data_IF_523170661591
#
_entry.id   IF_523170661591
#
_cell.length_a   1.000
_cell.length_b   1.000
_cell.length_c   1.000
_cell.angle_alpha   90.00
_cell.angle_beta   90.00
_cell.angle_gamma   90.00
#
_symmetry.space_group_name_H-M   'P 1'
#
loop_
_entity.id
_entity.type
_entity.pdbx_description
1 polymer ?
#
# COMPACT_ATOMS: atom_id res chain seq x y z
N UNK A 1 9.14 6.21 3.63
CA UNK A 1 9.13 6.69 4.37
C UNK A 1 9.42 7.77 4.15
N UNK A 2 9.50 8.94 5.06
CA UNK A 2 9.71 10.38 5.69
C UNK A 2 10.14 10.69 6.68
N UNK A 3 11.25 10.88 7.24
CA UNK A 3 11.62 10.99 8.67
C UNK A 3 12.45 12.14 9.08
N UNK A 4 11.67 13.48 9.73
CA UNK A 4 12.48 14.54 9.65
C UNK A 4 13.48 14.25 10.73
N UNK A 5 14.78 14.97 10.15
CA UNK A 5 16.02 14.79 11.11
C UNK A 5 16.61 16.26 11.29
N UNK A 6 16.72 16.95 12.52
CA UNK A 6 16.76 18.25 12.99
C UNK A 6 16.21 19.21 11.12
N UNK A 7 16.82 19.89 10.57
CA UNK A 7 16.19 20.57 9.48
C UNK A 7 16.13 20.02 8.21
N UNK A 8 16.53 18.75 8.26
CA UNK A 8 16.46 17.43 7.08
C UNK A 8 15.31 16.73 6.95
N UNK A 9 15.05 15.91 5.59
CA UNK A 9 14.31 14.77 6.02
C UNK A 9 15.17 13.65 5.03
N UNK A 10 15.09 12.28 5.57
CA UNK A 10 15.65 11.09 5.80
C UNK A 10 14.51 10.51 5.07
N UNK A 11 14.86 10.15 3.82
CA UNK A 11 13.74 9.37 2.97
C UNK A 11 14.11 7.70 3.17
N UNK A 12 13.10 7.10 3.06
CA UNK A 12 13.55 5.84 3.33
C UNK A 12 12.64 4.61 2.40
N UNK A 13 12.75 4.10 1.16
CA UNK A 13 11.95 3.29 0.75
C UNK A 13 12.42 1.91 0.90
N UNK A 14 11.89 0.89 1.38
CA UNK A 14 12.04 -0.09 2.18
C UNK A 14 12.37 -1.44 0.84
N UNK A 15 12.16 -1.12 -0.18
CA UNK A 15 11.93 -2.18 -1.35
C UNK A 15 11.03 -2.87 -0.97
N UNK A 16 11.00 -4.84 -1.74
CA UNK A 16 10.61 -5.64 -0.92
C UNK A 16 10.54 -6.57 -0.14
N UNK A 17 12.18 -6.81 0.71
CA UNK A 17 12.61 -7.06 1.58
C UNK A 17 13.08 -6.08 2.45
N UNK A 18 13.62 -4.88 2.55
CA UNK A 18 14.22 -4.31 3.56
C UNK A 18 13.38 -4.00 4.68
N UNK A 19 13.54 -4.02 5.69
CA UNK A 19 12.96 -3.59 7.08
C UNK A 19 13.78 -2.78 8.18
N UNK A 20 13.32 -2.10 8.99
CA UNK A 20 14.27 -1.18 10.11
C UNK A 20 13.89 -1.53 10.96
N UNK A 21 15.04 -1.38 11.76
CA UNK A 21 15.36 -2.32 13.12
C UNK A 21 15.74 -1.04 13.95
N UNK A 22 15.15 -0.85 15.33
CA UNK A 22 15.72 -0.12 16.22
C UNK A 22 16.81 -0.81 17.32
N UNK A 23 17.48 -0.63 17.52
CA UNK A 23 18.72 -1.62 18.02
C UNK A 23 19.78 -1.03 19.04
N UNK A 24 20.07 -1.88 20.19
CA UNK A 24 21.22 -1.27 21.13
C UNK A 24 22.78 -1.12 19.90
N UNK A 25 23.35 -0.24 20.28
CA UNK A 25 24.42 0.43 19.71
C UNK A 25 25.48 -0.94 19.37
N UNK A 26 25.91 -1.96 20.14
CA UNK A 26 26.30 -2.94 19.61
C UNK A 26 25.83 -4.32 19.25
N UNK A 27 24.56 -3.98 18.76
CA UNK A 27 23.86 -4.88 17.98
C UNK A 27 24.01 -4.88 16.41
N UNK A 28 23.87 -5.56 15.45
CA UNK A 28 23.91 -5.55 14.17
C UNK A 28 22.93 -6.37 13.36
N UNK A 29 22.65 -6.35 11.89
CA UNK A 29 21.98 -7.30 11.28
C UNK A 29 22.74 -7.64 10.25
N UNK A 30 22.36 -8.73 9.20
CA UNK A 30 23.13 -9.86 8.21
C UNK A 30 23.45 -8.64 7.01
N UNK A 31 22.66 -7.72 6.66
CA UNK A 31 22.45 -7.44 5.60
C UNK A 31 22.08 -5.58 5.75
N UNK A 32 22.93 -4.93 6.42
CA UNK A 32 22.78 -3.35 6.59
C UNK A 32 23.22 -2.35 5.37
N UNK A 33 22.60 -1.96 5.35
CA UNK A 33 22.54 -0.88 4.04
C UNK A 33 22.12 1.05 4.74
N UNK A 34 22.17 0.97 5.85
CA UNK A 34 22.04 2.33 6.74
C UNK A 34 22.04 1.91 7.94
N UNK A 35 23.09 2.48 8.80
CA UNK A 35 22.84 2.44 10.13
C UNK A 35 23.34 4.27 10.54
N UNK A 36 22.01 4.79 11.45
CA UNK A 36 22.69 5.93 12.09
C UNK A 36 21.77 5.49 13.63
N UNK A 37 23.19 6.47 14.15
CA UNK A 37 23.32 6.40 15.23
C UNK A 37 22.06 7.69 16.10
N UNK A 38 21.70 7.39 17.01
CA UNK A 38 20.36 7.99 18.09
C UNK A 38 21.41 7.89 19.08
N UNK A 39 20.48 8.73 20.34
CA UNK A 39 21.24 9.19 21.03
C UNK A 39 21.33 7.86 22.12
N UNK A 40 20.27 6.98 22.30
CA UNK A 40 20.32 5.73 23.16
C UNK A 40 20.35 3.93 22.10
N UNK A 41 19.94 4.46 21.01
CA UNK A 41 20.09 3.58 20.01
C UNK A 41 20.39 3.72 18.64
N UNK A 42 20.28 2.89 17.65
CA UNK A 42 20.83 2.73 16.61
C UNK A 42 19.42 2.06 15.50
N UNK A 43 19.18 3.28 14.23
CA UNK A 43 18.04 2.86 13.70
C UNK A 43 18.98 1.81 12.39
N UNK A 44 18.91 0.57 11.91
CA UNK A 44 19.35 0.39 10.81
C UNK A 44 18.18 -0.11 9.75
N UNK A 45 18.48 -0.01 8.74
CA UNK A 45 18.25 -0.65 7.17
C UNK A 45 18.15 -1.71 6.86
N UNK A 46 18.33 -2.86 7.29
CA UNK A 46 18.66 -4.54 6.80
C UNK A 46 17.75 -4.97 5.50
N UNK A 47 18.75 -4.75 4.36
CA UNK A 47 17.87 -5.50 3.04
C UNK A 47 18.59 -6.30 2.54
N UNK A 48 18.28 -7.79 2.59
CA UNK A 48 19.20 -8.67 1.77
C UNK A 48 19.09 -8.65 0.24
N UNK A 49 18.43 -7.96 -0.31
CA UNK A 49 17.79 -8.09 -1.52
C UNK A 49 18.98 -6.41 -2.65
N UNK A 50 19.16 -5.75 -1.70
CA UNK A 50 19.54 -4.36 -2.29
C UNK A 50 18.42 -3.40 -2.98
N UNK A 51 17.12 -3.69 -2.74
CA UNK A 51 16.26 -3.33 -3.47
C UNK A 51 15.73 -1.80 -2.76
N UNK A 52 16.11 -1.68 -1.10
CA UNK A 52 15.65 -0.48 -0.72
C UNK A 52 16.88 0.55 -1.16
N UNK A 53 15.81 1.60 -0.84
CA UNK A 53 16.40 2.93 -1.32
C UNK A 53 16.57 3.98 -0.28
N UNK A 54 17.48 4.92 -0.04
CA UNK A 54 17.26 5.95 1.02
C UNK A 54 18.25 6.68 0.17
N UNK A 55 17.97 8.36 0.85
CA UNK A 55 18.37 9.87 0.75
C UNK A 55 17.95 10.92 1.61
N UNK A 56 18.82 12.04 1.47
CA UNK A 56 18.97 13.08 2.51
C UNK A 56 18.20 14.32 1.92
N UNK A 57 17.00 14.86 2.18
CA UNK A 57 16.32 16.36 1.46
C UNK A 57 16.69 17.38 2.39
N UNK A 58 16.86 18.40 1.88
CA UNK A 58 16.46 19.75 2.57
C UNK A 58 15.08 19.96 3.39
N UNK A 59 13.98 19.61 1.95
CA UNK A 59 12.64 19.90 2.36
C UNK A 59 11.83 18.63 1.60
N UNK A 60 10.89 18.83 2.35
CA UNK A 60 9.88 16.95 1.99
C UNK A 60 9.50 17.29 0.10
N UNK A 61 9.31 18.25 0.35
CA UNK A 61 8.64 18.92 -1.35
C UNK A 61 9.81 18.80 -2.22
N UNK A 62 10.99 18.53 -2.32
CA UNK A 62 11.61 17.93 -3.37
C UNK A 62 11.89 16.35 -3.43
N UNK A 63 11.88 16.00 -2.41
CA UNK A 63 11.29 14.31 -3.08
C UNK A 63 9.90 13.77 -3.26
N UNK A 64 8.72 15.01 -2.99
CA UNK A 64 7.94 14.37 -3.71
C UNK A 64 7.87 14.84 -5.20
N UNK A 65 8.71 15.93 -5.63
CA UNK A 65 8.50 16.18 -6.80
C UNK A 65 9.67 15.31 -7.43
N UNK A 66 10.57 15.18 -7.36
CA UNK A 66 11.91 13.86 -7.79
C UNK A 66 11.18 12.95 -7.83
N UNK A 67 10.39 12.39 -7.01
CA UNK A 67 9.63 11.08 -7.07
C UNK A 67 8.20 10.99 -7.82
N UNK A 68 8.05 12.07 -8.31
CA UNK A 68 6.52 12.44 -9.12
C UNK A 68 5.76 11.97 -8.04
N UNK A 69 5.30 11.80 -6.78
CA UNK A 69 4.77 11.29 -5.74
C UNK A 69 3.39 12.38 -5.67
N UNK A 70 1.96 11.53 -6.06
CA UNK A 70 0.84 12.02 -6.01
C UNK A 70 0.61 12.05 -4.15
N UNK A 71 -0.70 12.48 -3.65
CA UNK A 71 -1.25 12.51 -2.53
C UNK A 71 -0.76 11.63 -1.85
N UNK A 72 -1.03 11.44 -0.12
CA UNK A 72 -0.76 10.59 0.49
C UNK A 72 -2.02 9.81 1.27
N UNK A 73 -2.72 8.30 0.47
CA UNK A 73 -3.43 8.08 0.39
C UNK A 73 -3.95 7.60 1.84
N UNK A 74 -3.28 8.29 2.63
CA UNK A 74 -3.66 8.26 4.64
C UNK A 74 -4.44 9.70 4.90
N UNK A 75 -4.24 10.77 4.00
CA UNK A 75 -4.16 11.95 4.20
C UNK A 75 -5.03 12.84 3.16
N UNK A 76 -5.25 12.16 2.00
CA UNK A 76 -5.71 12.86 0.76
C UNK A 76 -7.31 13.14 0.82
N UNK A 77 -7.99 14.29 0.93
CA UNK A 77 -9.14 14.29 0.55
C UNK A 77 -10.28 13.83 -0.30
N UNK A 78 -11.22 13.54 0.14
CA UNK A 78 -12.04 12.57 -1.00
C UNK A 78 -12.17 12.98 -2.57
N UNK A 79 -12.62 14.53 -2.27
CA UNK A 79 -12.93 15.00 -3.87
C UNK A 79 -11.56 15.20 -4.57
N UNK A 80 -10.14 15.04 -3.86
CA UNK A 80 -8.34 15.37 -4.33
C UNK A 80 -8.71 13.89 -5.37
N UNK A 81 -8.43 12.67 -4.31
CA UNK A 81 -8.63 11.16 -4.94
C UNK A 81 -9.73 10.97 -5.85
N UNK A 82 -10.88 11.14 -5.65
CA UNK A 82 -12.00 11.04 -6.92
C UNK A 82 -11.67 11.99 -7.98
N UNK A 83 -11.12 13.09 -8.36
CA UNK A 83 -10.03 13.83 -9.09
C UNK A 83 -9.21 13.37 -9.89
N UNK A 84 -8.31 12.17 -9.33
CA UNK A 84 -7.23 11.46 -9.58
C UNK A 84 -7.43 10.05 -10.60
N UNK A 85 -8.84 9.95 -9.68
CA UNK A 85 -9.12 8.45 -10.34
C UNK A 85 -10.24 8.67 -11.61
N UNK A 86 -10.81 9.63 -11.40
CA UNK A 86 -12.49 9.58 -12.51
C UNK A 86 -11.88 9.72 -13.40
N UNK A 87 -12.64 9.00 -14.62
CA UNK A 87 -12.22 9.26 -15.92
C UNK A 87 -10.68 8.58 -16.56
N UNK A 88 -10.16 7.94 -15.55
CA UNK A 88 -8.82 7.48 -16.26
C UNK A 88 -9.10 6.01 -17.03
N UNK A 89 -8.65 5.76 -17.98
CA UNK A 89 -8.74 4.79 -18.88
C UNK A 89 -7.70 3.36 -17.65
N UNK A 90 -8.43 2.10 -18.08
CA UNK A 90 -7.70 1.46 -17.71
C UNK A 90 -8.33 0.82 -16.24
N UNK A 91 -7.33 -0.65 -15.40
CA UNK A 91 -8.12 -0.96 -14.59
C UNK A 91 -7.49 -0.51 -13.26
N UNK A 92 -8.95 -0.52 -12.18
CA UNK A 92 -8.66 0.28 -11.25
C UNK A 92 -7.56 -0.32 -10.52
N UNK A 93 -6.70 -1.13 -10.59
CA UNK A 93 -5.86 -2.08 -9.23
C UNK A 93 -4.61 -1.29 -9.72
N UNK A 94 -3.98 -1.13 -11.15
CA UNK A 94 -3.00 -1.00 -11.41
C UNK A 94 -2.86 0.99 -11.14
N UNK A 95 -3.67 1.27 -11.01
CA UNK A 95 -4.06 3.26 -10.92
C UNK A 95 -3.93 3.31 -9.07
N UNK A 96 -4.39 2.34 -8.60
CA UNK A 96 -4.10 2.65 -6.97
C UNK A 96 -2.77 2.17 -6.79
N UNK A 97 -1.52 1.28 -7.48
CA UNK A 97 -0.61 0.92 -7.17
C UNK A 97 0.76 2.26 -7.59
N UNK A 98 -0.02 2.96 -8.99
CA UNK A 98 0.48 4.13 -9.27
C UNK A 98 0.85 5.33 -8.18
N UNK A 99 2.14 4.96 -7.95
CA UNK A 99 2.60 6.24 -7.10
C UNK A 99 2.45 7.57 -7.21
N UNK A 100 2.33 7.71 -8.13
CA UNK A 100 1.88 9.16 -8.56
C UNK A 100 0.53 9.64 -8.74
N UNK A 101 -0.13 8.74 -8.90
CA UNK A 101 -1.50 8.79 -9.12
C UNK A 101 -2.49 9.12 -7.49
N UNK A 102 -2.00 8.06 -6.72
CA UNK A 102 -2.28 8.35 -5.26
C UNK A 102 -0.44 7.28 -4.71
N UNK A 103 0.15 8.04 -3.53
CA UNK A 103 0.95 7.55 -2.61
C UNK A 103 0.98 6.64 -1.48
N UNK A 104 1.41 5.62 -1.15
CA UNK A 104 1.26 5.05 0.14
C UNK A 104 0.12 3.62 -0.41
N UNK A 105 -0.12 3.39 -1.45
CA UNK A 105 -0.88 2.23 -1.09
C UNK A 105 -0.36 1.19 -2.34
N UNK A 106 -0.45 0.00 -1.48
CA UNK A 106 1.01 -1.02 -1.81
C UNK A 106 -0.58 -2.49 -2.41
N UNK A 107 0.34 -3.62 -3.24
CA UNK A 107 -0.55 -4.48 -3.76
C UNK A 107 -1.50 -5.45 -2.52
N UNK A 108 -1.06 -5.47 -1.28
CA UNK A 108 -1.98 -6.33 -0.41
C UNK A 108 -2.88 -5.23 0.52
N UNK A 109 -2.92 -4.03 0.28
CA UNK A 109 -3.79 -3.10 0.39
C UNK A 109 -4.56 -2.73 -0.43
N UNK A 110 -4.14 -2.87 -1.47
CA UNK A 110 -5.17 -2.72 -2.93
C UNK A 110 -6.28 -3.46 -2.99
N UNK A 111 -5.38 -4.95 -2.99
CA UNK A 111 -6.38 -6.09 -3.13
C UNK A 111 -7.35 -6.12 -1.94
N UNK A 112 -7.46 -5.65 -0.80
CA UNK A 112 -8.08 -5.62 0.52
C UNK A 112 -9.30 -4.21 0.35
N UNK A 113 -8.70 -3.10 -0.15
CA UNK A 113 -9.71 -1.89 0.17
C UNK A 113 -10.99 -2.22 -1.51
N UNK A 114 -10.46 -3.10 -2.16
CA UNK A 114 -11.28 -3.65 -3.57
C UNK A 114 -11.94 -4.99 -3.02
N UNK A 115 -11.59 -5.87 -2.42
CA UNK A 115 -12.43 -6.66 -1.88
C UNK A 115 -13.51 -6.17 -1.23
N UNK A 116 -13.25 -4.91 -0.30
CA UNK A 116 -14.35 -4.66 0.91
C UNK A 116 -15.16 -3.76 0.45
N UNK A 117 -15.11 -3.25 -0.99
CA UNK A 117 -15.28 -2.44 -1.92
C UNK A 117 -16.39 -3.33 -2.66
N UNK A 118 -16.19 -4.94 -2.82
CA UNK A 118 -16.85 -5.80 -3.84
C UNK A 118 -15.91 -5.25 -5.14
N UNK A 119 -15.50 -4.13 -5.28
CA UNK A 119 -14.82 -4.08 -6.89
C UNK A 119 -13.69 -5.21 -7.15
N UNK A 120 -14.31 -5.77 -8.73
CA UNK A 120 -13.03 -6.79 -9.44
C UNK A 120 -11.74 -5.72 -9.56
N UNK A 121 -10.53 -6.49 -9.36
CA UNK A 121 -9.36 -5.20 -9.46
C UNK A 121 -9.14 -5.11 -11.25
N UNK A 122 -9.95 -5.72 -11.91
CA UNK A 122 -9.97 -5.22 -13.24
C UNK A 122 -11.17 -4.43 -13.82
N UNK A 123 -12.14 -4.14 -12.86
CA UNK A 123 -13.13 -3.35 -13.41
C UNK A 123 -12.14 -1.50 -13.95
N UNK A 124 -12.63 -0.92 -15.01
CA UNK A 124 -12.03 0.01 -15.62
C UNK A 124 -12.74 1.23 -14.91
N UNK A 125 -11.13 2.13 -14.94
CA UNK A 125 -11.48 3.06 -13.94
C UNK A 125 -12.48 4.62 -14.07
N UNK A 126 -12.80 4.25 -15.74
CA UNK A 126 -13.82 5.62 -16.04
C UNK A 126 -15.17 4.37 -15.88
N UNK A 127 -15.51 3.22 -15.97
CA UNK A 127 -17.15 2.79 -15.71
C UNK A 127 -17.32 3.09 -13.85
N UNK A 128 -16.00 3.42 -12.78
CA UNK A 128 -17.04 3.29 -11.38
C UNK A 128 -17.44 4.91 -11.38
N UNK A 129 -18.93 4.85 -10.66
CA UNK A 129 -18.84 5.98 -10.57
C UNK A 129 -18.33 6.79 -9.44
N UNK A 130 -18.02 8.35 -9.47
CA UNK A 130 -17.66 8.96 -8.35
C UNK A 130 -17.96 8.63 -6.98
N UNK A 131 -19.19 8.55 -6.89
CA UNK A 131 -19.60 8.15 -5.42
C UNK A 131 -19.10 6.51 -4.87
N UNK A 132 -18.80 5.81 -6.27
CA UNK A 132 -18.21 4.64 -5.61
C UNK A 132 -16.71 5.10 -5.32
N UNK A 133 -16.00 5.82 -6.22
CA UNK A 133 -14.15 6.51 -5.95
C UNK A 133 -14.05 7.03 -4.64
N UNK A 134 -15.45 7.72 -4.11
CA UNK A 134 -15.37 8.04 -3.04
C UNK A 134 -15.39 7.58 -1.95
N UNK A 135 -16.03 6.08 -2.12
CA UNK A 135 -16.01 5.27 -1.33
C UNK A 135 -14.68 4.30 -0.94
N UNK A 136 -14.18 3.87 -2.15
CA UNK A 136 -12.68 3.52 -2.57
C UNK A 136 -11.66 3.91 -1.75
N UNK A 137 -11.66 5.55 -1.54
CA UNK A 137 -10.77 6.19 -0.99
C UNK A 137 -11.16 6.71 0.40
N UNK A 138 -11.99 6.12 0.49
CA UNK A 138 -12.47 6.09 2.47
C UNK A 138 -11.95 4.87 2.85
N UNK A 139 -12.30 3.70 2.23
CA UNK A 139 -12.14 2.18 2.46
C UNK A 139 -10.92 1.95 2.57
N UNK A 140 -9.89 2.40 1.49
CA UNK A 140 -8.22 2.63 1.30
C UNK A 140 -7.62 3.30 2.73
N UNK A 141 -8.23 4.31 2.83
CA UNK A 141 -7.83 5.09 4.14
C UNK A 141 -8.10 3.88 5.65
N UNK A 142 -8.88 3.87 5.66
CA UNK A 142 -9.69 2.36 7.12
C UNK A 142 -8.85 1.44 6.72
N UNK A 143 -8.77 0.90 5.93
CA UNK A 143 -7.83 -0.42 5.69
C UNK A 143 -6.61 -0.08 5.93
N UNK A 144 -5.77 1.06 5.68
CA UNK A 144 -4.45 1.39 6.48
C UNK A 144 -4.36 1.59 7.60
N UNK A 145 -5.04 2.28 7.94
CA UNK A 145 -5.53 2.34 9.60
C UNK A 145 -5.07 1.33 10.46
N UNK A 146 -6.23 0.39 9.96
CA UNK A 146 -6.11 -0.85 10.51
C UNK A 146 -4.92 -1.34 10.63
N UNK A 147 -4.43 -1.25 9.58
CA UNK A 147 -3.26 -2.05 9.48
C UNK A 147 -2.13 -1.47 10.44
N UNK A 148 -2.07 -0.25 10.28
CA UNK A 148 -0.75 0.88 11.49
C UNK A 148 -1.46 0.05 12.73
N UNK A 149 -2.58 0.20 13.28
CA UNK A 149 -3.55 0.16 14.89
C UNK A 149 -2.56 -1.69 14.65
N UNK A 150 -3.05 -2.62 14.00
CA UNK A 150 -2.34 -3.64 13.76
C UNK A 150 -0.98 -4.00 14.13
N UNK A 151 -0.21 -3.26 13.62
CA UNK A 151 1.75 -2.83 14.20
C UNK A 151 2.12 -4.13 12.54
N UNK A 152 1.13 -4.02 11.62
CA UNK A 152 1.53 -4.77 10.44
C UNK A 152 0.97 -6.27 10.44
N UNK A 153 0.73 -6.97 12.19
CA UNK A 153 0.21 -8.36 11.99
C UNK A 153 -1.13 -8.65 11.40
N UNK A 154 -1.06 -9.26 10.51
CA UNK A 154 -2.21 -9.44 9.51
C UNK A 154 -3.46 -10.11 10.34
N UNK A 155 -3.02 -11.24 11.29
CA UNK A 155 -3.82 -11.91 12.59
C UNK A 155 -4.30 -10.81 13.47
N UNK A 156 -4.07 -9.72 13.71
CA UNK A 156 -5.12 -8.77 14.59
C UNK A 156 -5.48 -7.75 13.84
N UNK A 157 -5.74 -8.01 12.34
CA UNK A 157 -6.98 -7.26 11.79
C UNK A 157 -8.20 -7.76 11.86
N UNK A 158 -9.35 -6.54 12.02
CA UNK A 158 -10.96 -7.26 12.07
C UNK A 158 -10.93 -8.18 11.23
N UNK A 159 -12.24 -8.78 11.50
CA UNK A 159 -12.93 -10.04 11.24
C UNK A 159 -13.46 -9.94 9.89
N UNK A 160 -13.25 -11.07 8.91
CA UNK A 160 -13.56 -10.26 7.69
C UNK A 160 -12.42 -9.57 6.70
N UNK A 161 -11.29 -9.43 7.26
CA UNK A 161 -10.35 -8.60 6.02
C UNK A 161 -9.85 -10.11 5.50
N UNK A 162 -9.40 -9.78 4.01
CA UNK A 162 -8.98 -10.53 3.07
C UNK A 162 -7.23 -10.61 3.73
N UNK A 163 -6.74 -10.01 3.83
CA UNK A 163 -5.27 -10.22 4.53
C UNK A 163 -4.86 -11.32 5.78
N UNK A 164 -6.12 -11.66 6.37
CA UNK A 164 -6.24 -12.51 7.59
C UNK A 164 -5.36 -14.33 7.22
N UNK A 165 -5.88 -14.30 6.16
CA UNK A 165 -6.22 -15.55 5.30
C UNK A 165 -5.43 -14.99 4.03
N UNK A 166 -4.68 -14.68 3.31
CA UNK A 166 -4.63 -14.24 1.95
C UNK A 166 -3.27 -15.30 1.33
N UNK A 167 -4.20 -16.36 0.94
CA UNK A 167 -3.63 -17.99 0.13
C UNK A 167 -5.27 -17.92 -0.55
N UNK A 168 -4.54 -18.35 -1.81
CA UNK A 168 -5.16 -18.78 -2.76
C UNK A 168 -6.00 -20.39 -2.84
N UNK A 169 -7.08 -20.37 -2.66
CA UNK A 169 -7.90 -21.57 -2.11
C UNK A 169 -8.46 -21.75 -0.49
N UNK A 170 -8.18 -20.68 -0.03
CA UNK A 170 -8.33 -20.09 1.90
C UNK A 170 -10.51 -19.58 1.36
N UNK A 171 -10.68 -19.88 2.05
CA UNK A 171 -12.00 -19.31 2.50
C UNK A 171 -12.21 -18.31 2.91
N UNK A 172 -13.07 -17.40 1.50
CA UNK A 172 -13.48 -15.91 1.72
C UNK A 172 -13.89 -15.55 3.18
N UNK A 173 -13.65 -14.68 3.53
CA UNK A 173 -13.85 -14.11 5.01
C UNK A 173 -15.51 -13.85 5.03
N UNK A 174 -15.74 -13.91 3.73
CA UNK A 174 -17.21 -13.04 3.68
C UNK A 174 -18.13 -14.21 2.91
N UNK A 175 -18.39 -15.00 2.38
CA UNK A 175 -19.00 -15.93 1.85
C UNK A 175 -18.70 -17.20 1.48
N UNK A 176 -17.17 -17.46 2.09
CA UNK A 176 -16.97 -19.17 2.08
C UNK A 176 -16.45 -19.73 1.08
N UNK A 177 -16.11 -18.68 -0.01
CA UNK A 177 -16.01 -19.76 -1.70
C UNK A 177 -14.34 -19.00 -1.55
N UNK A 178 -13.83 -20.30 -2.34
CA UNK A 178 -12.59 -19.99 -2.36
C UNK A 178 -11.52 -18.98 -3.45
N UNK A 179 -10.72 -18.40 -2.48
CA UNK A 179 -10.14 -17.21 -3.05
C UNK A 179 -9.16 -17.64 -3.92
N UNK A 180 -9.14 -16.65 -5.27
CA UNK A 180 -8.32 -17.27 -6.22
C UNK A 180 -7.50 -15.95 -6.78
N UNK A 181 -6.49 -16.08 -7.61
CA UNK A 181 -5.45 -15.34 -8.13
C UNK A 181 -5.22 -15.07 -9.26
N UNK A 182 -5.50 -13.61 -10.08
CA UNK A 182 -5.21 -13.63 -11.52
C UNK A 182 -4.14 -12.85 -11.17
N UNK A 183 -3.73 -12.35 -12.64
CA UNK A 183 -2.35 -11.12 -12.84
C UNK A 183 -3.01 -9.98 -13.72
N UNK A 184 -2.94 -8.76 -12.59
CA UNK A 184 -3.01 -7.71 -13.27
C UNK A 184 -2.31 -6.85 -13.56
N UNK A 185 -1.63 -6.28 -14.62
CA UNK A 185 -0.73 -4.67 -14.53
C UNK A 185 0.67 -5.51 -13.94
N UNK A 186 0.90 -6.34 -14.45
CA UNK A 186 1.99 -6.95 -13.71
C UNK A 186 2.35 -7.96 -12.21
N UNK A 187 0.99 -7.22 -12.04
CA UNK A 187 1.17 -8.12 -10.06
C UNK A 187 0.07 -9.34 -9.90
N UNK A 188 0.19 -9.96 -8.84
CA UNK A 188 -1.31 -10.54 -8.95
C UNK A 188 -2.09 -9.79 -7.78
N UNK A 189 -3.65 -10.27 -7.78
CA UNK A 189 -4.14 -10.27 -6.89
C UNK A 189 -4.98 -11.35 -6.51
N UNK A 190 -5.08 -11.16 -5.24
CA UNK A 190 -5.76 -12.07 -4.80
C UNK A 190 -7.78 -11.68 -4.60
N UNK A 191 -8.63 -12.43 -5.14
CA UNK A 191 -9.97 -11.77 -5.07
C UNK A 191 -10.94 -13.03 -4.64
N UNK A 192 -12.17 -12.90 -4.42
CA UNK A 192 -13.40 -13.83 -3.93
C UNK A 192 -14.24 -13.60 -5.57
N UNK A 193 -14.11 -14.39 -6.42
CA UNK A 193 -15.43 -14.41 -7.67
C UNK A 193 -16.45 -13.96 -7.66
N UNK A 194 -16.76 -14.93 -6.34
CA UNK A 194 -18.38 -14.33 -5.82
C UNK A 194 -18.41 -13.24 -5.12
N UNK A 195 -17.76 -12.35 -4.58
CA UNK A 195 -17.55 -11.35 -3.87
C UNK A 195 -17.32 -9.60 -4.82
N UNK A 196 -17.08 -10.46 -5.90
CA UNK A 196 -15.74 -9.16 -6.69
C UNK A 196 -15.96 -9.64 -7.95
N UNK A 197 -17.53 -9.66 -8.72
CA UNK A 197 -17.86 -10.39 -9.85
C UNK A 197 -16.96 -9.55 -11.34
N UNK A 198 -16.61 -10.26 -11.95
CA UNK A 198 -15.75 -9.79 -12.91
C UNK A 198 -17.09 -8.60 -14.01
N UNK A 199 -16.38 -7.62 -14.34
CA UNK A 199 -17.09 -6.50 -15.04
C UNK A 199 -17.38 -7.38 -16.21
N UNK A 200 -18.79 -6.90 -16.82
CA UNK A 200 -19.01 -7.22 -18.27
C UNK A 200 -18.03 -6.92 -19.14
N UNK A 201 -17.76 -7.62 -20.12
CA UNK A 201 -16.94 -7.31 -21.55
C UNK A 201 -17.59 -6.54 -21.97
N UNK A 202 -17.49 -4.97 -22.36
CA UNK A 202 -18.03 -4.26 -23.52
C UNK A 202 -16.96 -4.01 -24.84
#
# INVERSE_FOLDING_TARGET
LLIKIGEDHLYIHLGMSGSLHLLDHAEGTSHERLRLGLDEDVLVLDDPRRFGRFGLYHRAEDLLVERDLGPDALTVPDRVFVSRMAGRKGSIKPLLLDQRVIAGVGNLYADEALFQERLHPATKAEDISRKELARLGRRIRKVLEASISASTEFSRLPEGFLLRDRRVGAPCPRCHRELVAIRIGGRTSLLCPACQSQPAER
#
